data_IF_360693735710
#
_entry.id   IF_360693735710
#
_cell.length_a   1.000
_cell.length_b   1.000
_cell.length_c   1.000
_cell.angle_alpha   90.00
_cell.angle_beta   90.00
_cell.angle_gamma   90.00
#
_symmetry.space_group_name_H-M   'P 1'
#
loop_
_entity.id
_entity.type
_entity.pdbx_description
1 polymer ?
#
# COMPACT_ATOMS: atom_id res chain seq x y z
N UNK A 1 4.01 -14.59 -22.85
CA UNK A 1 4.84 -13.69 -22.26
C UNK A 1 4.67 -13.46 -20.32
N UNK A 2 5.75 -13.99 -19.66
CA UNK A 2 5.58 -13.89 -18.26
C UNK A 2 6.72 -13.04 -17.58
N UNK A 3 6.30 -12.20 -16.47
CA UNK A 3 6.96 -10.82 -16.09
C UNK A 3 7.71 -11.60 -14.97
N UNK A 4 8.96 -11.43 -14.60
CA UNK A 4 9.24 -12.14 -13.18
C UNK A 4 9.90 -10.93 -12.07
N UNK A 5 9.53 -10.72 -10.99
CA UNK A 5 9.99 -9.69 -10.25
C UNK A 5 10.68 -9.96 -9.48
N UNK A 6 11.66 -9.66 -8.98
CA UNK A 6 12.69 -9.91 -7.37
C UNK A 6 12.38 -8.49 -6.78
N UNK A 7 11.93 -9.13 -5.67
CA UNK A 7 11.41 -9.08 -4.37
C UNK A 7 10.09 -8.13 -3.94
N UNK A 8 9.20 -8.63 -3.28
CA UNK A 8 8.24 -8.63 -2.63
C UNK A 8 7.52 -7.76 -1.82
N UNK A 9 8.36 -6.22 -1.91
CA UNK A 9 8.58 -4.95 -1.05
C UNK A 9 6.84 -4.51 -1.75
N UNK A 10 7.36 -3.55 -1.25
CA UNK A 10 5.58 -2.77 -1.99
C UNK A 10 5.48 -2.34 -3.20
N UNK A 11 6.52 -1.86 -4.04
CA UNK A 11 6.33 -1.88 -5.37
C UNK A 11 6.35 -2.85 -6.01
N UNK A 12 7.22 -3.86 -5.60
CA UNK A 12 6.54 -5.44 -6.34
C UNK A 12 5.96 -5.92 -6.35
N UNK A 13 4.96 -6.21 -5.59
CA UNK A 13 3.51 -6.23 -4.96
C UNK A 13 2.88 -5.52 -5.84
N UNK A 14 2.52 -4.62 -5.64
CA UNK A 14 1.74 -3.18 -6.11
C UNK A 14 2.12 -3.39 -8.21
N UNK A 15 3.48 -4.03 -8.70
CA UNK A 15 3.39 -4.19 -10.12
C UNK A 15 2.94 -5.43 -10.12
N UNK A 16 3.13 -6.81 -9.49
CA UNK A 16 2.22 -7.62 -9.41
C UNK A 16 0.53 -7.85 -9.76
N UNK A 17 -0.10 -6.86 -8.45
CA UNK A 17 -1.38 -6.47 -8.89
C UNK A 17 -1.63 -5.69 -10.24
N UNK A 18 -0.86 -4.69 -10.42
CA UNK A 18 -1.20 -3.79 -11.46
C UNK A 18 -0.86 -4.83 -13.26
N UNK A 19 0.36 -5.91 -13.22
CA UNK A 19 0.18 -6.85 -14.50
C UNK A 19 -0.66 -7.87 -14.23
N UNK A 20 -1.43 -8.08 -13.32
CA UNK A 20 -2.57 -9.16 -12.88
C UNK A 20 -3.85 -8.70 -13.61
N UNK A 21 -4.05 -7.37 -13.27
CA UNK A 21 -5.24 -6.58 -13.55
C UNK A 21 -5.09 -6.54 -14.75
N UNK A 22 -4.14 -6.16 -15.47
CA UNK A 22 -4.13 -6.36 -17.29
C UNK A 22 -3.79 -7.55 -18.21
N UNK A 23 -3.74 -8.68 -17.25
CA UNK A 23 -4.07 -9.90 -18.13
C UNK A 23 -2.39 -10.63 -17.87
N UNK A 24 -1.26 -9.77 -17.72
CA UNK A 24 -0.50 -10.49 -18.03
C UNK A 24 0.21 -11.18 -16.44
N UNK A 25 1.03 -12.23 -16.93
CA UNK A 25 1.57 -13.45 -16.06
C UNK A 25 2.31 -12.69 -15.35
N UNK A 26 2.75 -13.09 -14.14
CA UNK A 26 3.58 -12.87 -13.31
C UNK A 26 4.48 -13.66 -12.22
N UNK A 27 5.66 -13.48 -11.81
CA UNK A 27 6.08 -14.32 -10.50
C UNK A 27 7.04 -13.35 -9.88
N UNK A 28 6.38 -13.25 -8.59
CA UNK A 28 7.45 -12.68 -7.17
C UNK A 28 8.35 -13.09 -6.75
N UNK A 29 9.59 -13.23 -6.58
CA UNK A 29 10.62 -13.99 -5.58
C UNK A 29 10.96 -13.04 -5.01
N UNK A 30 10.84 -13.74 -3.61
CA UNK A 30 11.74 -12.63 -2.56
C UNK A 30 12.64 -13.62 -2.12
N UNK A 31 13.47 -13.13 -1.29
CA UNK A 31 14.93 -13.49 -0.42
C UNK A 31 14.50 -13.43 0.67
N UNK A 32 13.77 -12.89 1.62
CA UNK A 32 13.52 -13.26 2.70
C UNK A 32 12.59 -14.35 2.73
N UNK A 33 12.88 -15.19 4.12
CA UNK A 33 12.17 -16.53 4.15
C UNK A 33 10.55 -15.97 4.83
N UNK A 34 10.21 -15.15 5.19
CA UNK A 34 9.18 -14.62 5.99
C UNK A 34 9.41 -12.95 5.13
N UNK A 35 7.95 -12.86 5.27
CA UNK A 35 7.50 -11.30 5.19
C UNK A 35 6.87 -10.72 6.32
N UNK A 36 7.49 -10.10 7.58
CA UNK A 36 7.01 -9.55 8.16
C UNK A 36 6.85 -8.00 8.28
N UNK A 37 5.77 -7.70 9.11
CA UNK A 37 5.36 -6.25 9.18
C UNK A 37 6.28 -5.60 9.69
N UNK A 38 7.55 -4.71 9.23
CA UNK A 38 8.32 -4.10 10.13
C UNK A 38 8.67 -2.50 8.83
N UNK A 39 9.02 -1.66 9.82
CA UNK A 39 9.37 -0.20 8.99
C UNK A 39 8.54 1.03 10.21
N UNK A 40 8.18 2.03 9.34
CA UNK A 40 7.86 3.39 9.97
C UNK A 40 6.19 3.39 9.59
N UNK A 41 5.74 4.27 10.24
CA UNK A 41 4.04 4.65 9.20
C UNK A 41 4.58 5.46 8.19
N UNK A 42 3.99 5.64 7.34
CA UNK A 42 3.75 6.11 6.13
C UNK A 42 2.30 6.96 5.46
N UNK A 43 2.05 7.78 4.85
CA UNK A 43 1.46 8.36 4.28
C UNK A 43 1.36 8.02 3.36
N UNK A 44 -0.22 7.41 2.31
CA UNK A 44 -0.39 7.37 1.19
C UNK A 44 -1.16 8.70 0.85
N UNK A 45 -0.64 9.21 -0.03
CA UNK A 45 -1.59 10.51 -0.90
C UNK A 45 -2.20 10.35 -1.71
N UNK A 46 -2.90 11.36 -2.38
CA UNK A 46 -4.40 11.01 -2.77
C UNK A 46 -3.81 10.18 -4.32
N UNK A 47 -2.42 10.80 -4.96
CA UNK A 47 -1.94 10.21 -6.26
C UNK A 47 -1.80 8.70 -5.92
N UNK A 48 -1.10 8.29 -5.15
CA UNK A 48 -1.05 7.04 -4.50
C UNK A 48 -2.07 6.07 -4.25
N UNK A 49 -2.84 6.57 -3.55
CA UNK A 49 -3.94 5.91 -3.21
C UNK A 49 -5.09 5.76 -4.45
N UNK A 50 -5.36 6.80 -5.16
CA UNK A 50 -6.06 6.63 -6.37
C UNK A 50 -5.72 5.37 -7.21
N UNK A 51 -4.49 5.01 -7.48
CA UNK A 51 -3.86 4.00 -8.13
C UNK A 51 -4.49 2.59 -7.22
N UNK A 52 -4.49 2.52 -6.04
CA UNK A 52 -4.36 1.52 -5.40
C UNK A 52 -5.53 1.21 -5.05
N UNK A 53 -6.44 2.39 -4.69
CA UNK A 53 -8.56 2.51 -4.95
C UNK A 53 -8.55 2.10 -6.50
N UNK A 54 -7.69 1.83 -7.47
CA UNK A 54 -8.20 1.71 -9.07
C UNK A 54 -7.85 -0.11 -9.02
N UNK A 55 -7.23 -0.85 -8.21
CA UNK A 55 -6.70 -2.20 -7.79
C UNK A 55 -7.88 -2.73 -7.02
N UNK A 56 -8.75 -1.97 -6.68
CA UNK A 56 -10.01 -2.40 -5.79
C UNK A 56 -9.76 -1.92 -4.06
N UNK A 57 -8.36 -2.11 -3.54
CA UNK A 57 -7.55 -2.10 -2.23
C UNK A 57 -8.21 -0.90 -1.03
N UNK A 58 -9.55 -0.31 -1.47
CA UNK A 58 -9.75 0.72 -0.89
C UNK A 58 -10.34 0.21 0.68
N UNK A 59 -11.32 -0.62 0.54
CA UNK A 59 -11.65 -1.86 1.93
C UNK A 59 -10.72 -1.93 2.73
N UNK A 60 -9.95 -2.37 2.19
CA UNK A 60 -8.38 -3.20 2.89
C UNK A 60 -7.71 -2.66 3.29
N UNK A 61 -7.59 -1.30 2.48
CA UNK A 61 -6.57 -0.40 3.11
C UNK A 61 -7.46 0.23 4.43
N UNK A 62 -8.82 0.28 4.18
CA UNK A 62 -9.64 1.26 5.24
C UNK A 62 -9.53 0.71 6.69
N UNK A 63 -9.44 -1.06 6.38
CA UNK A 63 -9.20 -1.75 7.73
C UNK A 63 -8.14 -1.43 8.42
N UNK A 64 -6.55 -1.26 7.47
CA UNK A 64 -5.50 -1.74 7.98
C UNK A 64 -4.96 -0.29 8.02
N UNK A 65 -5.55 0.74 8.05
CA UNK A 65 -4.73 2.00 8.08
C UNK A 65 -5.99 3.23 8.83
N UNK A 66 -5.36 4.13 9.11
CA UNK A 66 -6.19 4.98 9.79
C UNK A 66 -6.42 6.10 8.63
N UNK A 67 -7.84 6.35 8.28
CA UNK A 67 -7.99 7.38 6.96
C UNK A 67 -7.82 8.84 7.89
N UNK A 68 -7.24 9.45 6.78
CA UNK A 68 -6.20 10.67 7.42
C UNK A 68 -7.01 12.00 7.33
N UNK A 69 -7.82 12.63 7.98
CA UNK A 69 -8.41 13.56 8.06
C UNK A 69 -8.06 15.00 7.87
N UNK A 70 -6.88 15.62 8.72
CA UNK A 70 -6.36 16.80 8.71
C UNK A 70 -5.08 16.95 8.80
N UNK A 71 -3.94 17.46 8.61
CA UNK A 71 -2.57 17.70 9.18
C UNK A 71 -2.87 18.97 10.13
N UNK A 72 -2.55 18.56 11.16
CA UNK A 72 -2.00 19.47 12.52
C UNK A 72 -0.85 20.26 12.32
N UNK A 73 -0.68 21.47 12.84
CA UNK A 73 0.80 21.92 12.70
C UNK A 73 0.81 22.57 14.36
N UNK A 74 1.78 22.06 15.21
CA UNK A 74 2.41 23.00 16.34
C UNK A 74 3.59 23.08 15.97
N UNK A 75 3.61 24.29 17.32
CA UNK A 75 5.23 24.80 17.57
C UNK A 75 5.70 23.92 18.25
N UNK A 76 7.08 24.07 18.93
CA UNK A 76 7.46 22.88 19.73
C UNK A 76 7.40 23.44 21.28
N UNK A 77 6.67 24.13 21.56
CA UNK A 77 6.33 24.07 22.91
C UNK A 77 4.57 23.69 22.94
N UNK A 78 4.56 22.66 22.02
CA UNK A 78 2.73 22.52 21.47
C UNK A 78 1.69 22.84 21.50
N UNK A 79 1.87 24.43 20.70
CA UNK A 79 0.64 25.46 20.71
C UNK A 79 0.94 24.96 19.59
N UNK A 80 -1.11 25.16 19.13
CA UNK A 80 -1.72 24.66 17.75
C UNK A 80 -1.10 25.80 16.87
N UNK A 81 -1.16 25.81 15.51
CA UNK A 81 -0.42 26.82 14.66
C UNK A 81 -1.50 26.83 13.68
N UNK A 82 -1.67 25.71 13.29
CA UNK A 82 -2.82 25.46 11.74
C UNK A 82 -2.96 24.32 11.83
N UNK A 83 -4.12 23.64 10.62
CA UNK A 83 -4.70 22.47 10.19
C UNK A 83 -5.13 22.55 8.69
N UNK A 84 -4.59 21.58 8.09
CA UNK A 84 -5.04 21.67 6.83
C UNK A 84 -5.85 20.21 6.58
N UNK A 85 -6.69 19.91 5.46
CA UNK A 85 -7.39 19.15 5.08
C UNK A 85 -6.35 18.03 4.53
N UNK A 86 -6.82 16.77 4.35
CA UNK A 86 -6.61 15.64 3.82
C UNK A 86 -7.13 14.42 2.97
N UNK A 87 -7.00 13.95 1.67
CA UNK A 87 -7.73 13.33 1.24
C UNK A 87 -9.03 13.80 0.64
N UNK A 88 -10.15 13.34 1.07
CA UNK A 88 -11.47 13.57 0.19
C UNK A 88 -11.91 14.66 1.34
N UNK A 89 -11.17 14.79 2.06
CA UNK A 89 -11.44 16.57 2.69
C UNK A 89 -10.96 17.53 2.86
N UNK A 90 -9.85 17.40 1.69
CA UNK A 90 -9.58 18.32 1.17
C UNK A 90 -9.78 18.24 -0.58
N UNK A 91 -10.48 17.76 -0.86
CA UNK A 91 -11.76 18.04 -2.13
C UNK A 91 -11.01 16.77 -3.13
N UNK A 92 -10.36 15.77 -2.41
CA UNK A 92 -9.49 14.95 -3.44
C UNK A 92 -10.89 13.70 -3.96
N UNK A 93 -10.83 13.35 -4.51
CA UNK A 93 -12.11 11.53 -5.05
C UNK A 93 -11.89 10.58 -4.33
N UNK A 94 -10.45 10.67 -3.85
CA UNK A 94 -9.80 9.38 -3.18
C UNK A 94 -9.41 9.99 -1.44
N UNK A 95 -9.75 8.82 -0.67
CA UNK A 95 -8.81 9.04 0.52
C UNK A 95 -7.78 8.69 0.74
N UNK A 96 -7.26 9.78 1.81
CA UNK A 96 -5.56 9.67 1.88
C UNK A 96 -5.90 8.62 3.07
N UNK A 97 -4.76 7.75 3.19
CA UNK A 97 -4.49 7.23 4.90
C UNK A 97 -2.91 7.11 5.78
N UNK A 98 -2.84 6.87 6.58
CA UNK A 98 -1.70 6.68 7.75
C UNK A 98 -1.59 5.31 7.63
N UNK A 99 -0.51 4.32 7.24
CA UNK A 99 -0.36 3.42 7.57
C UNK A 99 1.03 2.39 7.65
N UNK A 100 0.83 1.69 8.87
CA UNK A 100 2.04 0.94 9.16
C UNK A 100 2.71 0.40 7.74
N UNK A 101 3.97 1.08 7.36
CA UNK A 101 4.58 -0.21 6.28
C UNK A 101 4.67 -1.80 6.05
N UNK A 102 4.75 -2.16 6.83
CA UNK A 102 4.84 -3.47 6.92
C UNK A 102 3.00 -4.05 6.75
N UNK A 103 1.83 -3.02 7.59
CA UNK A 103 0.68 -3.78 7.22
C UNK A 103 0.15 -3.24 5.59
N UNK A 104 0.63 -2.02 5.17
CA UNK A 104 0.74 -2.24 3.25
C UNK A 104 1.13 -3.15 2.73
N UNK A 105 2.26 -3.35 3.19
CA UNK A 105 3.06 -4.51 2.47
C UNK A 105 2.36 -5.99 2.62
N UNK A 106 1.82 -6.44 3.53
CA UNK A 106 1.07 -7.59 4.15
C UNK A 106 -0.52 -7.36 3.47
N UNK A 107 -1.28 -5.69 3.26
CA UNK A 107 -2.22 -5.92 2.69
C UNK A 107 -2.62 -6.37 1.00
N UNK A 108 -1.29 -5.40 0.55
CA UNK A 108 -0.79 -5.93 -1.25
C UNK A 108 -0.40 -7.13 -1.30
N UNK A 109 0.39 -8.15 -0.08
CA UNK A 109 1.12 -9.10 -0.19
C UNK A 109 -0.57 -10.58 -0.60
N UNK A 110 -1.36 -10.26 0.49
CA UNK A 110 -2.88 -10.88 0.54
C UNK A 110 -3.26 -10.80 -0.51
N UNK A 111 -3.87 -9.61 -0.97
CA UNK A 111 -4.50 -9.23 -2.19
C UNK A 111 -3.90 -9.79 -3.49
N UNK A 112 -2.47 -9.99 -3.66
CA UNK A 112 -1.63 -10.72 -4.75
C UNK A 112 -1.84 -12.18 -4.75
N UNK A 113 -1.82 -12.78 -3.67
CA UNK A 113 -2.17 -14.27 -3.26
C UNK A 113 -3.53 -14.26 -3.79
N UNK A 114 -4.45 -13.82 -3.03
CA UNK A 114 -6.09 -14.26 -3.24
C UNK A 114 -6.39 -13.75 -4.99
N UNK A 115 -5.38 -12.89 -5.65
CA UNK A 115 -5.98 -12.99 -7.00
C UNK A 115 -5.38 -13.62 -7.84
N UNK A 116 -3.62 -13.74 -7.91
CA UNK A 116 -2.49 -14.57 -8.36
C UNK A 116 -2.60 -16.26 -8.04
N UNK A 117 -2.68 -16.56 -7.23
CA UNK A 117 -2.80 -17.49 -6.26
C UNK A 117 -1.05 -17.53 -5.62
N UNK A 118 -1.52 -18.01 -4.73
CA UNK A 118 -0.35 -18.68 -3.66
C UNK A 118 1.48 -18.96 -4.22
N UNK A 119 1.89 -19.50 -5.15
CA UNK A 119 2.28 -20.69 -5.67
C UNK A 119 3.28 -19.24 -6.92
N UNK A 120 2.29 -18.19 -6.90
CA UNK A 120 3.23 -16.89 -7.60
C UNK A 120 4.21 -16.46 -6.72
N UNK A 121 4.59 -16.32 -5.30
CA UNK A 121 5.18 -15.60 -4.87
C UNK A 121 5.92 -17.06 -4.35
N UNK A 122 7.14 -17.08 -4.60
CA UNK A 122 8.41 -17.53 -4.77
C UNK A 122 10.01 -17.28 -3.33
N UNK A 123 9.75 -17.95 -2.75
CA UNK A 123 10.92 -17.73 -1.61
C UNK A 123 12.28 -17.82 -2.36
N UNK A 124 12.99 -17.66 -2.31
CA UNK A 124 14.38 -17.33 -2.19
C UNK A 124 15.53 -17.67 -1.31
N UNK A 125 15.91 -18.97 -1.02
CA UNK A 125 16.50 -19.61 0.32
C UNK A 125 18.18 -19.67 0.11
#
# INVERSE_FOLDING_TARGET
MEVLIIGAGIGGLTLGLMLHRAGIACRIFEAAPELKAVGVGINILPHASRELCALGLEDALAKAAVTTREYCFYNRFGQYIYSEPAGKFAGYDVPQFSIHRGDLQMVLLDAFIERAGAGKVIGLS
#
